data_IF_757656530630
#
_entry.id   IF_757656530630
#
_cell.length_a   1.000
_cell.length_b   1.000
_cell.length_c   1.000
_cell.angle_alpha   90.00
_cell.angle_beta   90.00
_cell.angle_gamma   90.00
#
_symmetry.space_group_name_H-M   'P 1'
#
loop_
_entity.id
_entity.type
_entity.pdbx_description
1 polymer ?
#
# COMPACT_ATOMS: atom_id res chain seq x y z
N UNK A 1 -2.11 -60.93 -8.90
CA UNK A 1 -2.35 -59.42 -9.16
C UNK A 1 -2.68 -58.84 -7.72
N UNK A 2 -1.95 -58.03 -7.65
CA UNK A 2 -1.46 -57.53 -6.40
C UNK A 2 -2.51 -56.44 -5.44
N UNK A 3 -3.35 -57.07 -4.58
CA UNK A 3 -3.97 -56.12 -3.97
C UNK A 3 -3.85 -55.18 -2.79
N UNK A 4 -2.26 -55.49 -2.29
CA UNK A 4 -1.86 -54.33 -1.76
C UNK A 4 -1.31 -53.53 -1.92
N UNK A 5 -1.33 -53.39 -3.63
CA UNK A 5 -0.53 -51.94 -3.99
C UNK A 5 -1.60 -50.93 -4.08
N UNK A 6 -2.94 -51.39 -4.14
CA UNK A 6 -3.82 -50.46 -4.29
C UNK A 6 -3.81 -50.13 -3.17
N UNK A 7 -4.04 -50.58 -2.11
CA UNK A 7 -4.38 -50.10 -0.70
C UNK A 7 -3.33 -48.91 -0.29
N UNK A 8 -2.14 -48.96 -0.62
CA UNK A 8 -0.99 -47.62 -0.31
C UNK A 8 -1.31 -46.32 -0.89
N UNK A 9 -1.67 -46.54 -2.27
CA UNK A 9 -2.11 -44.95 -2.73
C UNK A 9 -3.21 -43.85 -2.32
N UNK A 10 -4.27 -45.14 -2.00
CA UNK A 10 -5.05 -44.09 -1.26
C UNK A 10 -5.13 -43.62 0.14
N UNK A 11 -4.14 -44.59 1.18
CA UNK A 11 -3.74 -43.84 2.13
C UNK A 11 -2.29 -42.88 2.20
N UNK A 12 -1.73 -42.63 0.88
CA UNK A 12 -1.02 -41.41 1.01
C UNK A 12 -1.61 -40.12 0.18
N UNK A 13 -2.86 -40.48 -0.71
CA UNK A 13 -3.54 -39.31 -1.17
C UNK A 13 -4.42 -38.73 0.33
N UNK A 14 -4.60 -39.43 1.30
CA UNK A 14 -5.51 -39.44 2.23
C UNK A 14 -4.61 -38.63 3.04
N UNK A 15 -3.20 -39.17 3.60
CA UNK A 15 -2.63 -38.19 4.20
C UNK A 15 -2.16 -36.86 3.10
N UNK A 16 -1.61 -36.72 2.34
CA UNK A 16 -1.63 -35.49 1.44
C UNK A 16 -3.06 -34.34 1.51
N UNK A 17 -3.92 -35.05 1.78
CA UNK A 17 -5.33 -33.98 1.73
C UNK A 17 -5.77 -33.37 3.21
N UNK A 18 -5.21 -34.33 4.33
CA UNK A 18 -5.16 -33.88 5.51
C UNK A 18 -4.43 -32.89 6.06
N UNK A 19 -2.56 -33.15 5.30
CA UNK A 19 -1.87 -32.24 5.46
C UNK A 19 -2.25 -30.86 4.57
N UNK A 20 -2.61 -31.20 3.52
CA UNK A 20 -3.45 -29.88 2.65
C UNK A 20 -4.13 -29.08 3.58
N UNK A 21 -5.15 -29.76 4.42
CA UNK A 21 -6.08 -28.99 5.11
C UNK A 21 -6.15 -28.33 6.53
N UNK A 22 -4.41 -29.35 6.89
CA UNK A 22 -3.82 -28.38 8.03
C UNK A 22 -2.98 -27.18 7.95
N UNK A 23 -2.66 -26.99 6.68
CA UNK A 23 -1.43 -26.34 5.85
C UNK A 23 -3.04 -25.12 5.91
N UNK A 24 -4.12 -25.28 5.54
CA UNK A 24 -4.90 -23.86 5.43
C UNK A 24 -5.16 -23.61 6.80
N UNK A 25 -6.00 -24.43 7.52
CA UNK A 25 -6.74 -24.21 9.18
C UNK A 25 -5.31 -23.35 9.59
N UNK A 26 -3.72 -23.54 9.13
CA UNK A 26 -3.06 -22.70 9.88
C UNK A 26 -2.44 -21.41 9.49
N UNK A 27 -3.19 -21.48 8.31
CA UNK A 27 -2.94 -19.63 7.38
C UNK A 27 -3.75 -19.10 7.77
N UNK A 28 -5.08 -19.89 8.38
CA UNK A 28 -6.49 -18.85 8.29
C UNK A 28 -6.34 -18.63 9.89
N UNK A 29 -5.35 -18.90 11.23
CA UNK A 29 -5.30 -18.92 12.16
C UNK A 29 -4.63 -18.04 12.96
N UNK A 30 -3.61 -17.34 11.82
CA UNK A 30 -2.54 -16.54 12.40
C UNK A 30 -2.35 -15.16 12.63
N UNK A 31 -4.08 -14.30 11.95
CA UNK A 31 -4.18 -13.37 12.14
C UNK A 31 -5.25 -13.01 13.41
N UNK A 32 -5.74 -13.98 14.00
CA UNK A 32 -6.14 -13.86 15.44
C UNK A 32 -5.43 -14.16 16.38
N UNK A 33 -4.56 -14.65 16.38
CA UNK A 33 -3.47 -14.67 17.12
C UNK A 33 -2.62 -13.75 17.65
N UNK A 34 -1.97 -13.27 16.35
CA UNK A 34 -1.66 -12.11 15.74
C UNK A 34 -1.98 -10.63 17.11
N UNK A 35 -3.64 -10.51 16.52
CA UNK A 35 -4.51 -9.68 17.34
C UNK A 35 -4.51 -10.04 18.78
N UNK A 36 -4.49 -11.07 19.12
CA UNK A 36 -4.10 -11.41 20.56
C UNK A 36 -3.21 -10.80 21.64
N UNK A 37 -2.04 -11.35 20.73
CA UNK A 37 -0.24 -10.68 20.92
C UNK A 37 -0.60 -9.52 21.91
N UNK A 38 -1.11 -8.66 21.10
CA UNK A 38 -0.71 -7.09 20.74
C UNK A 38 -2.24 -6.64 21.72
N UNK A 39 -3.36 -7.36 22.32
CA UNK A 39 -4.02 -7.12 23.22
C UNK A 39 -3.44 -7.10 24.49
N UNK A 40 -2.79 -8.38 24.79
CA UNK A 40 -1.96 -9.18 25.76
C UNK A 40 -0.80 -8.02 26.18
N UNK A 41 -0.54 -7.14 25.08
CA UNK A 41 0.70 -6.19 25.13
C UNK A 41 -0.12 -4.75 25.46
N UNK A 42 -1.28 -4.23 26.13
CA UNK A 42 -2.35 -3.25 26.29
C UNK A 42 -2.46 -2.19 24.97
N UNK A 43 -2.58 -3.06 23.58
CA UNK A 43 -2.39 -2.25 22.87
C UNK A 43 -3.87 -2.53 22.33
N UNK A 44 -4.85 -1.97 21.78
CA UNK A 44 -6.04 -1.85 21.16
C UNK A 44 -6.18 -1.97 20.18
N UNK A 45 -7.00 -2.77 18.85
CA UNK A 45 -7.01 -2.22 17.34
C UNK A 45 -7.22 -1.13 16.87
N UNK A 46 -7.67 -0.43 17.94
CA UNK A 46 -8.09 1.09 17.75
C UNK A 46 -6.90 1.86 17.48
N UNK A 47 -5.70 1.93 18.26
CA UNK A 47 -4.36 2.11 18.76
C UNK A 47 -3.35 1.60 17.60
N UNK A 48 -3.32 0.80 16.69
CA UNK A 48 -2.92 -0.13 15.91
C UNK A 48 -3.60 0.58 14.84
N UNK A 49 -5.10 0.60 14.40
CA UNK A 49 -5.62 1.24 13.38
C UNK A 49 -4.58 2.42 13.32
N UNK A 50 -4.95 3.34 14.45
CA UNK A 50 -4.51 4.73 14.17
C UNK A 50 -2.74 4.59 13.89
N UNK A 51 -2.32 4.03 14.49
CA UNK A 51 -0.84 4.01 14.13
C UNK A 51 -0.40 3.62 12.82
N UNK A 52 -1.19 2.65 12.28
CA UNK A 52 -1.15 2.71 10.60
C UNK A 52 -1.28 3.46 10.00
N UNK A 53 -2.16 4.16 10.07
CA UNK A 53 -2.95 5.20 9.41
C UNK A 53 -1.48 6.49 8.93
N UNK A 54 -0.99 6.35 10.51
CA UNK A 54 0.00 7.61 10.93
C UNK A 54 0.96 7.49 9.85
N UNK A 55 1.63 5.83 10.28
CA UNK A 55 2.23 5.45 9.02
C UNK A 55 2.27 5.61 7.72
N UNK A 56 1.26 5.69 6.80
CA UNK A 56 1.21 5.75 5.81
C UNK A 56 0.67 7.03 5.45
N UNK A 57 0.66 7.83 6.45
CA UNK A 57 0.38 9.44 6.11
C UNK A 57 2.03 9.92 6.17
N UNK A 58 3.00 9.30 6.47
CA UNK A 58 4.23 9.58 6.55
C UNK A 58 4.92 8.93 5.51
N UNK A 59 5.03 7.62 4.72
CA UNK A 59 5.18 7.62 3.72
C UNK A 59 4.32 8.19 2.43
N UNK A 60 3.44 8.48 2.27
CA UNK A 60 3.37 9.69 1.53
C UNK A 60 3.19 10.69 1.42
N UNK A 61 4.34 11.36 2.26
CA UNK A 61 4.97 12.30 2.43
C UNK A 61 6.25 12.42 2.03
N UNK A 62 6.71 10.84 2.36
CA UNK A 62 8.01 10.77 1.83
C UNK A 62 8.14 10.56 0.16
N UNK A 63 7.21 9.97 -0.13
CA UNK A 63 6.75 9.18 -2.00
C UNK A 63 6.57 10.78 -2.31
N UNK A 64 5.97 11.44 -2.16
CA UNK A 64 5.55 12.88 -2.43
C UNK A 64 6.94 13.89 -2.71
N UNK A 65 7.95 13.60 -1.96
CA UNK A 65 9.13 14.41 -2.11
C UNK A 65 10.07 13.62 -3.05
N UNK A 66 9.96 12.47 -3.17
CA UNK A 66 10.98 11.16 -3.88
C UNK A 66 10.13 11.77 -5.69
N UNK A 67 8.91 11.62 -5.75
CA UNK A 67 8.15 11.80 -6.92
C UNK A 67 8.57 13.74 -7.55
N UNK A 68 8.92 14.06 -6.41
CA UNK A 68 9.31 15.62 -7.01
C UNK A 68 10.65 15.52 -7.39
N UNK A 69 11.31 15.11 -6.70
CA UNK A 69 12.93 14.92 -6.47
C UNK A 69 13.24 14.26 -8.07
N UNK A 70 12.10 13.52 -8.11
CA UNK A 70 12.35 12.51 -10.09
C UNK A 70 11.98 13.30 -10.91
N UNK A 71 10.86 14.35 -10.98
CA UNK A 71 10.85 15.03 -12.15
C UNK A 71 11.32 16.37 -11.96
N UNK A 72 12.16 17.05 -11.20
CA UNK A 72 12.82 17.84 -11.24
C UNK A 72 13.99 17.65 -11.40
N UNK A 73 15.13 16.52 -11.54
CA UNK A 73 15.55 15.66 -12.23
C UNK A 73 16.00 15.39 -13.85
N UNK A 74 14.48 15.20 -13.97
CA UNK A 74 14.34 14.64 -15.37
C UNK A 74 14.02 16.08 -16.31
N UNK A 75 13.50 17.14 -15.49
CA UNK A 75 13.71 18.34 -16.33
C UNK A 75 15.25 19.21 -16.33
N UNK A 76 15.80 18.96 -15.17
CA UNK A 76 17.69 18.84 -15.24
C UNK A 76 18.13 18.33 -16.71
N UNK A 77 17.72 16.90 -16.44
CA UNK A 77 18.79 16.21 -17.71
C UNK A 77 18.47 16.50 -19.38
N UNK A 78 16.75 17.23 -19.36
CA UNK A 78 15.92 17.79 -20.80
C UNK A 78 16.89 19.40 -21.07
N UNK A 79 17.68 19.97 -20.32
CA UNK A 79 18.40 21.23 -20.07
C UNK A 79 20.12 20.85 -20.40
N UNK A 80 20.19 19.54 -20.47
CA UNK A 80 21.89 18.82 -20.30
C UNK A 80 22.53 19.21 -21.89
N UNK A 81 23.69 20.24 -22.13
CA UNK A 81 24.10 19.92 -23.75
C UNK A 81 25.26 19.02 -23.89
N UNK A 82 25.39 18.51 -23.29
CA UNK A 82 26.25 17.10 -23.46
C UNK A 82 27.61 16.86 -22.28
N UNK A 83 28.12 16.37 -21.67
CA UNK A 83 29.28 15.79 -20.76
C UNK A 83 29.42 14.70 -19.51
N UNK A 84 28.17 14.62 -19.05
CA UNK A 84 27.89 13.66 -17.95
C UNK A 84 26.46 13.17 -17.87
N UNK A 85 26.13 12.30 -19.46
CA UNK A 85 25.03 12.02 -19.84
C UNK A 85 24.51 10.20 -18.49
N UNK A 86 26.00 9.40 -18.50
CA UNK A 86 26.01 8.08 -17.46
C UNK A 86 25.77 8.81 -16.56
N UNK A 87 26.10 9.89 -15.68
CA UNK A 87 25.87 10.35 -14.21
C UNK A 87 24.32 10.96 -14.07
N UNK A 88 24.17 11.24 -15.62
CA UNK A 88 22.44 11.97 -15.26
C UNK A 88 21.35 10.50 -15.38
N UNK A 89 21.66 9.58 -16.18
CA UNK A 89 21.40 8.50 -15.84
C UNK A 89 20.90 7.50 -15.09
N UNK A 90 21.93 7.49 -13.80
CA UNK A 90 22.66 6.72 -12.77
C UNK A 90 21.58 7.25 -11.88
N UNK A 91 21.57 8.31 -11.86
CA UNK A 91 20.59 9.38 -11.30
C UNK A 91 19.15 9.36 -11.17
N UNK A 92 18.72 9.18 -12.72
CA UNK A 92 17.15 8.84 -12.54
C UNK A 92 17.26 7.51 -12.69
N UNK A 93 17.39 6.40 -12.77
CA UNK A 93 17.78 5.07 -11.99
C UNK A 93 17.49 5.06 -10.74
N UNK A 94 18.09 5.78 -10.06
CA UNK A 94 18.13 5.89 -8.51
C UNK A 94 17.08 6.47 -8.20
N UNK A 95 16.40 7.59 -8.89
CA UNK A 95 15.55 7.94 -8.30
C UNK A 95 13.86 7.40 -8.73
N UNK A 96 14.01 6.11 -9.83
CA UNK A 96 12.94 5.30 -10.29
C UNK A 96 13.21 4.57 -8.56
N UNK A 97 14.07 3.68 -8.47
CA UNK A 97 14.14 2.60 -7.09
C UNK A 97 13.63 3.15 -6.04
N UNK A 98 14.00 4.85 -5.92
CA UNK A 98 13.42 5.36 -4.48
C UNK A 98 12.20 5.42 -4.92
N UNK A 99 11.63 6.18 -5.61
CA UNK A 99 9.82 5.60 -5.98
C UNK A 99 9.48 4.82 -5.68
N UNK A 100 10.19 3.52 -6.72
CA UNK A 100 9.68 2.35 -6.46
C UNK A 100 9.35 1.65 -5.15
N UNK A 101 10.00 1.95 -4.39
CA UNK A 101 9.98 1.42 -2.61
C UNK A 101 9.29 2.03 -2.15
N UNK A 102 9.26 3.29 -2.23
CA UNK A 102 7.95 4.27 -1.87
C UNK A 102 6.33 3.66 -1.69
N UNK A 103 6.36 3.41 -3.00
CA UNK A 103 4.90 3.00 -3.85
C UNK A 103 4.73 1.14 -3.02
N UNK A 104 5.84 0.52 -3.03
CA UNK A 104 5.40 -0.64 -2.68
C UNK A 104 5.54 -0.94 -0.86
N UNK A 105 6.17 0.17 -0.30
CA UNK A 105 6.02 0.43 1.13
C UNK A 105 4.52 1.04 1.43
N UNK A 106 4.16 1.99 0.37
CA UNK A 106 2.51 2.49 0.94
C UNK A 106 1.94 1.57 0.70
N UNK A 107 1.67 0.42 -0.57
CA UNK A 107 0.91 -0.83 -0.92
C UNK A 107 0.63 -1.78 0.54
N UNK A 108 1.77 -1.97 0.99
CA UNK A 108 1.93 -2.63 2.09
C UNK A 108 1.22 -1.83 3.48
N UNK A 109 1.11 -0.46 4.26
CA UNK A 109 0.70 0.07 4.77
C UNK A 109 -1.01 -0.12 4.43
N UNK A 110 -1.13 0.32 3.04
CA UNK A 110 -2.44 0.05 2.80
C UNK A 110 -3.01 -1.20 3.17
N UNK A 111 -2.75 -2.21 2.83
CA UNK A 111 -3.01 -3.89 3.34
C UNK A 111 -2.58 -3.73 4.83
N UNK A 112 -1.96 -3.30 5.55
CA UNK A 112 -1.30 -3.44 7.13
C UNK A 112 -3.49 -2.63 7.84
N UNK A 113 -3.86 -1.37 7.08
CA UNK A 113 -4.65 -0.80 7.42
C UNK A 113 -6.33 -1.09 7.42
N UNK A 114 -5.84 -1.90 6.21
CA UNK A 114 -7.12 -3.16 5.63
C UNK A 114 -7.68 -3.88 6.76
N UNK A 115 -6.31 -4.79 7.35
CA UNK A 115 -6.19 -6.57 7.52
C UNK A 115 -6.44 -5.59 9.68
N UNK A 116 -6.58 -4.64 9.63
CA UNK A 116 -6.51 -4.64 11.35
C UNK A 116 -7.92 -3.44 11.67
N UNK A 117 -8.26 -3.04 10.24
CA UNK A 117 -9.75 -2.36 10.28
C UNK A 117 -10.77 -3.35 10.43
N UNK A 118 -10.34 -4.67 9.19
CA UNK A 118 -11.74 -5.14 9.29
C UNK A 118 -12.05 -6.22 10.90
N UNK A 119 -10.64 -6.53 11.22
CA UNK A 119 -10.79 -7.04 12.73
C UNK A 119 -11.49 -6.58 13.53
N UNK A 120 -11.38 -4.84 13.57
CA UNK A 120 -11.81 -4.35 14.51
C UNK A 120 -13.25 -4.01 14.31
N UNK A 121 -13.41 -4.23 12.90
CA UNK A 121 -15.09 -3.59 13.02
C UNK A 121 -15.87 -4.72 13.31
N UNK A 122 -15.36 -5.56 12.96
CA UNK A 122 -15.87 -7.49 13.17
C UNK A 122 -15.50 -7.77 14.40
N UNK A 123 -15.08 -7.32 16.01
CA UNK A 123 -15.16 -6.77 17.07
C UNK A 123 -15.67 -6.08 17.39
N UNK A 124 -15.93 -4.79 17.31
CA UNK A 124 -17.12 -3.73 17.36
C UNK A 124 -18.43 -4.19 16.73
N UNK A 125 -19.05 -4.65 16.24
CA UNK A 125 -19.81 -5.54 15.83
C UNK A 125 -20.61 -6.53 16.37
N UNK A 126 -19.84 -7.48 16.95
CA UNK A 126 -20.02 -8.42 17.62
C UNK A 126 -20.10 -7.89 19.52
N UNK A 127 -19.46 -6.70 19.90
CA UNK A 127 -19.63 -6.18 20.81
C UNK A 127 -21.18 -5.35 21.28
N UNK A 128 -21.76 -4.97 20.26
CA UNK A 128 -22.45 -4.31 19.99
C UNK A 128 -23.74 -4.48 20.44
N UNK A 129 -23.85 -6.14 19.90
CA UNK A 129 -24.95 -7.15 20.70
C UNK A 129 -24.81 -7.52 21.96
N UNK A 130 -23.90 -7.01 23.02
CA UNK A 130 -23.61 -7.55 24.45
C UNK A 130 -24.14 -6.57 25.12
N UNK A 131 -24.55 -5.38 24.48
CA UNK A 131 -24.84 -4.04 25.86
C UNK A 131 -26.65 -4.58 25.86
N UNK A 132 -26.60 -4.60 27.41
CA UNK A 132 -27.87 -4.62 28.13
C UNK A 132 -29.15 -3.20 27.26
N UNK A 133 -28.14 -2.19 27.52
CA UNK A 133 -29.20 -0.69 27.37
C UNK A 133 -29.31 -0.53 25.90
N UNK A 134 -30.50 -0.49 25.67
CA UNK A 134 -30.61 0.28 24.24
C UNK A 134 -30.20 1.35 23.48
N UNK A 135 -30.12 2.40 24.45
CA UNK A 135 -29.28 3.75 24.55
C UNK A 135 -27.94 3.61 24.03
N UNK A 136 -27.44 3.02 24.82
CA UNK A 136 -25.59 2.59 24.59
C UNK A 136 -25.60 1.73 23.06
N UNK A 137 -26.36 0.68 23.37
CA UNK A 137 -26.46 0.03 21.53
C UNK A 137 -26.91 1.02 20.58
N UNK A 138 -27.42 1.58 20.51
CA UNK A 138 -28.20 2.33 19.50
C UNK A 138 -27.07 3.29 19.18
N UNK A 139 -26.17 4.39 20.29
CA UNK A 139 -25.43 5.28 20.06
C UNK A 139 -24.29 4.80 19.64
N UNK A 140 -23.73 3.49 20.12
CA UNK A 140 -22.12 2.43 19.57
C UNK A 140 -22.47 2.14 18.12
N UNK A 141 -23.83 1.94 17.71
CA UNK A 141 -24.09 1.48 16.18
C UNK A 141 -24.01 2.58 15.53
N UNK A 142 -24.55 3.86 16.20
CA UNK A 142 -23.97 4.97 15.13
C UNK A 142 -22.58 5.32 15.09
N UNK A 143 -21.97 5.71 16.02
CA UNK A 143 -20.38 5.63 16.19
C UNK A 143 -19.57 4.61 15.28
N UNK A 144 -19.82 3.29 15.09
CA UNK A 144 -19.63 2.45 13.92
C UNK A 144 -19.87 2.89 12.55
N UNK A 145 -20.93 3.45 12.48
CA UNK A 145 -21.61 4.03 10.90
C UNK A 145 -20.84 5.11 10.61
N UNK A 146 -20.41 6.08 11.41
CA UNK A 146 -19.69 7.37 11.30
C UNK A 146 -17.94 7.30 11.22
N UNK A 147 -18.00 5.81 11.82
CA UNK A 147 -16.41 5.59 12.01
C UNK A 147 -15.90 4.82 10.36
N UNK A 148 -17.09 3.85 9.90
CA UNK A 148 -16.92 2.95 8.68
C UNK A 148 -16.74 4.44 7.51
N UNK A 149 -17.62 5.42 7.55
CA UNK A 149 -18.07 5.89 6.29
C UNK A 149 -16.59 6.37 6.13
N UNK A 150 -15.90 7.31 7.43
CA UNK A 150 -14.56 7.69 7.57
C UNK A 150 -13.71 6.76 6.96
N UNK A 151 -13.41 5.99 7.40
CA UNK A 151 -12.62 4.58 6.98
C UNK A 151 -12.59 4.65 5.62
N UNK A 152 -14.31 4.19 4.81
CA UNK A 152 -13.81 3.97 3.31
C UNK A 152 -13.27 5.48 2.63
N UNK A 153 -13.95 6.73 3.26
CA UNK A 153 -12.88 7.78 2.09
C UNK A 153 -11.18 7.94 2.35
N UNK A 154 -11.18 7.43 3.41
CA UNK A 154 -9.45 7.32 3.81
C UNK A 154 -9.45 6.10 2.77
N UNK A 155 -9.34 5.12 3.01
CA UNK A 155 -9.51 3.60 1.80
C UNK A 155 -9.23 4.15 0.71
N UNK A 156 -10.28 4.33 -0.01
CA UNK A 156 -10.44 5.16 -0.90
C UNK A 156 -9.37 6.51 -1.64
N UNK A 157 -9.19 7.47 -0.83
CA UNK A 157 -8.30 8.31 -1.40
C UNK A 157 -6.84 7.39 -0.93
N UNK A 158 -6.04 6.45 -0.35
CA UNK A 158 -5.27 5.76 -0.11
C UNK A 158 -4.74 4.85 -1.53
N UNK A 159 -6.30 4.39 -2.09
CA UNK A 159 -5.99 3.27 -2.89
C UNK A 159 -5.74 4.36 -4.21
N UNK A 160 -6.53 5.42 -4.54
CA UNK A 160 -6.47 6.03 -5.53
C UNK A 160 -5.12 6.62 -5.84
N UNK A 161 -4.34 7.45 -4.57
CA UNK A 161 -2.73 7.75 -5.03
C UNK A 161 -2.03 6.89 -5.18
N UNK A 162 -1.76 5.60 -5.00
CA UNK A 162 -1.27 3.88 -4.82
C UNK A 162 -1.42 3.28 -6.35
N UNK A 163 -3.00 3.64 -6.71
CA UNK A 163 -3.03 3.03 -8.22
C UNK A 163 -2.47 3.88 -8.99
N UNK A 164 -2.35 5.91 -9.06
CA UNK A 164 -1.54 6.21 -9.63
C UNK A 164 -0.41 6.51 -9.64
N UNK A 165 0.61 5.98 -9.00
CA UNK A 165 1.74 6.14 -9.07
C UNK A 165 2.37 4.61 -9.93
N UNK A 166 1.55 3.73 -10.08
CA UNK A 166 1.88 2.86 -10.80
C UNK A 166 2.14 3.44 -12.76
N UNK A 167 1.59 3.84 -13.25
CA UNK A 167 1.45 4.33 -14.57
C UNK A 167 2.91 5.41 -14.71
N UNK A 168 3.42 6.31 -13.47
CA UNK A 168 4.17 6.92 -13.32
C UNK A 168 5.68 6.06 -13.27
N UNK A 169 5.57 5.02 -12.38
CA UNK A 169 6.66 4.45 -12.16
C UNK A 169 7.19 3.44 -13.32
N UNK A 170 6.02 2.80 -14.08
CA UNK A 170 6.95 2.80 -15.26
C UNK A 170 7.18 3.29 -16.57
N UNK A 171 6.78 4.43 -16.69
CA UNK A 171 7.46 5.64 -17.56
C UNK A 171 8.89 6.36 -16.93
N UNK A 172 9.08 6.78 -15.71
CA UNK A 172 10.65 6.77 -15.06
C UNK A 172 11.07 5.24 -15.67
N UNK A 173 10.83 4.66 -15.34
CA UNK A 173 11.71 3.25 -15.75
C UNK A 173 11.69 3.27 -17.33
N UNK A 174 11.13 3.30 -18.24
CA UNK A 174 11.65 3.20 -19.61
C UNK A 174 12.27 4.17 -19.70
N UNK A 175 12.62 5.64 -19.24
CA UNK A 175 12.69 6.59 -19.25
C UNK A 175 15.13 6.01 -18.37
N UNK A 176 14.62 5.86 -17.56
CA UNK A 176 16.01 5.09 -17.15
C UNK A 176 16.41 4.11 -18.16
N UNK A 177 15.88 3.06 -18.36
CA UNK A 177 15.88 2.29 -20.11
C UNK A 177 16.79 3.40 -20.94
N UNK A 178 15.39 4.02 -21.33
CA UNK A 178 16.41 4.70 -22.90
C UNK A 178 17.39 5.33 -22.31
N UNK A 179 17.84 6.51 -21.76
CA UNK A 179 19.32 6.64 -21.09
C UNK A 179 20.23 5.87 -21.08
N UNK A 180 19.83 4.35 -20.70
CA UNK A 180 20.78 3.41 -20.43
C UNK A 180 21.45 3.02 -21.68
N UNK A 181 20.95 3.12 -22.85
CA UNK A 181 21.31 2.27 -24.04
C UNK A 181 21.52 3.89 -24.77
N UNK A 182 20.70 4.73 -24.54
CA UNK A 182 21.18 6.46 -25.56
C UNK A 182 21.66 7.47 -25.31
N UNK A 183 23.23 7.53 -24.69
CA UNK A 183 23.80 8.51 -23.66
C UNK A 183 24.09 9.67 -24.97
N UNK A 184 22.81 10.30 -25.34
CA UNK A 184 23.45 11.53 -26.85
C UNK A 184 22.64 12.22 -26.94
N UNK A 185 23.09 13.22 -27.47
CA UNK A 185 22.05 14.58 -27.48
C UNK A 185 20.72 14.55 -28.33
N UNK A 186 20.90 13.64 -28.75
CA UNK A 186 19.59 12.93 -29.62
C UNK A 186 18.49 12.65 -28.77
N UNK A 187 18.73 11.96 -27.87
CA UNK A 187 18.21 10.86 -26.11
C UNK A 187 17.88 11.97 -25.65
N UNK A 188 18.64 13.20 -25.49
CA UNK A 188 17.67 14.31 -24.63
C UNK A 188 16.59 14.96 -25.72
N UNK A 189 16.51 14.88 -26.30
CA UNK A 189 15.70 15.44 -27.19
C UNK A 189 14.51 14.74 -27.23
N UNK A 190 14.42 13.38 -27.16
CA UNK A 190 13.37 12.61 -27.33
C UNK A 190 12.48 12.61 -25.95
N UNK A 191 13.13 12.99 -24.61
CA UNK A 191 12.66 13.11 -23.64
C UNK A 191 11.92 14.42 -22.93
N UNK A 192 12.22 15.49 -23.87
CA UNK A 192 11.90 16.56 -23.72
C UNK A 192 10.04 16.49 -23.47
N UNK A 193 9.45 16.09 -24.77
CA UNK A 193 8.14 15.42 -25.10
C UNK A 193 7.17 14.66 -23.55
N UNK A 194 8.22 14.08 -23.55
CA UNK A 194 7.80 12.67 -22.37
C UNK A 194 8.11 13.62 -21.20
N UNK A 195 9.05 14.27 -20.56
CA UNK A 195 8.92 14.98 -19.57
C UNK A 195 7.56 16.23 -18.98
N UNK A 196 7.31 16.55 -20.03
CA UNK A 196 5.87 17.44 -20.09
C UNK A 196 4.66 16.76 -19.73
N UNK A 197 4.48 15.63 -20.26
CA UNK A 197 3.56 14.68 -20.07
C UNK A 197 3.39 13.86 -18.69
N UNK A 198 4.83 13.32 -18.02
CA UNK A 198 5.22 13.45 -16.86
C UNK A 198 4.66 13.75 -15.80
N UNK A 199 5.00 15.74 -15.89
CA UNK A 199 4.89 16.53 -14.84
C UNK A 199 3.73 16.19 -14.79
N UNK A 200 2.54 16.64 -15.73
CA UNK A 200 1.14 16.14 -15.57
C UNK A 200 0.47 15.17 -14.75
N UNK A 201 0.95 14.01 -15.16
CA UNK A 201 0.73 13.09 -14.25
C UNK A 201 1.27 12.88 -12.53
N UNK A 202 2.28 13.59 -11.99
CA UNK A 202 3.65 13.47 -11.01
C UNK A 202 2.49 14.86 -10.15
N UNK A 203 2.17 15.92 -10.60
CA UNK A 203 1.24 16.86 -10.24
C UNK A 203 0.18 16.04 -9.69
N UNK A 204 -0.70 15.45 -10.46
CA UNK A 204 -1.84 15.02 -10.36
C UNK A 204 -1.98 14.05 -8.64
N UNK A 205 -0.40 13.25 -9.30
CA UNK A 205 -0.30 12.03 -8.20
C UNK A 205 -0.10 13.03 -6.79
N UNK A 206 0.74 14.11 -6.61
CA UNK A 206 1.11 15.03 -5.88
C UNK A 206 -0.79 15.44 -5.13
N UNK A 207 -1.64 15.32 -5.79
CA UNK A 207 -2.59 16.33 -5.34
C UNK A 207 -3.59 14.89 -4.64
N UNK A 208 -3.32 13.76 -5.40
CA UNK A 208 -3.90 12.78 -4.30
C UNK A 208 -3.28 12.10 -3.61
N UNK A 209 -2.05 12.16 -3.08
CA UNK A 209 -1.57 12.37 -1.97
C UNK A 209 -1.59 12.82 -0.95
N UNK A 210 -1.91 14.08 -1.54
CA UNK A 210 -2.69 15.64 -0.29
C UNK A 210 -3.53 15.45 0.25
N UNK A 211 -4.80 14.73 -0.43
CA UNK A 211 -5.84 14.24 -0.50
C UNK A 211 -5.95 13.21 1.08
N UNK A 212 -4.82 11.93 0.19
CA UNK A 212 -5.24 11.20 1.42
C UNK A 212 -4.08 11.51 2.86
N UNK A 213 -3.80 11.87 2.60
CA UNK A 213 -2.89 12.43 3.98
C UNK A 213 -3.73 13.05 4.92
N UNK A 214 -4.61 14.47 4.34
CA UNK A 214 -5.64 15.04 4.60
C UNK A 214 -6.53 13.95 5.29
N UNK A 215 -7.43 12.71 4.61
CA UNK A 215 -8.02 12.05 4.89
C UNK A 215 -7.62 10.99 5.93
N UNK A 216 -6.46 11.14 5.91
CA UNK A 216 -6.12 10.19 6.99
C UNK A 216 -5.38 10.85 8.75
N UNK A 217 -5.73 12.51 8.83
CA UNK A 217 -5.57 13.31 9.45
C UNK A 217 -7.40 12.91 10.02
N UNK A 218 -8.13 13.65 9.36
CA UNK A 218 -9.76 13.54 9.56
C UNK A 218 -10.00 12.17 10.36
N UNK A 219 -9.41 11.02 9.41
CA UNK A 219 -10.03 9.65 10.23
C UNK A 219 -9.33 9.53 11.74
N UNK A 220 -7.65 9.93 11.88
CA UNK A 220 -7.36 9.88 13.02
C UNK A 220 -7.85 10.30 14.49
N UNK A 221 -8.30 11.68 14.01
CA UNK A 221 -9.34 12.82 14.63
C UNK A 221 -10.65 12.18 15.25
N UNK A 222 -11.23 11.51 14.22
CA UNK A 222 -12.33 10.99 14.58
C UNK A 222 -12.12 9.63 15.43
N UNK A 223 -11.21 9.00 16.00
CA UNK A 223 -11.25 7.79 16.79
C UNK A 223 -10.82 7.94 18.00
N UNK A 224 -10.89 9.55 18.35
CA UNK A 224 -10.60 9.80 19.78
C UNK A 224 -11.84 9.54 20.25
#
# INVERSE_FOLDING_TARGET
MNKDQFRGSHLYSAIQLVMAIAIVAALCGCQSTYYSVWEQLGKHKRDLLRDYVQDASKEQQKAKVEFKDALTRLKEITGFDGGKLEEAYRAVEKDYERCSDRAASIRSRIKDIEDVSAALFKEWEKEITTYSSDTLRSSSKSKLRETRQRYDALHTALQKSSDSMTPILARLKDQALFLKHNLNAQAIGALKGEVVSIEGDIQKLIAEMNTSISRADEFINGLQ
#
